data_IF_295110566253
#
_entry.id   IF_295110566253
#
_cell.length_a   1.000
_cell.length_b   1.000
_cell.length_c   1.000
_cell.angle_alpha   90.00
_cell.angle_beta   90.00
_cell.angle_gamma   90.00
#
_symmetry.space_group_name_H-M   'P 1'
#
loop_
_entity.id
_entity.type
_entity.pdbx_description
1 polymer ?
#
# COMPACT_ATOMS: atom_id res chain seq x y z
N UNK A 1 -13.04 -23.14 2.38
CA UNK A 1 -13.62 -23.22 1.35
C UNK A 1 -13.24 -22.41 0.11
N UNK A 2 -13.50 -23.05 -0.83
CA UNK A 2 -12.90 -22.32 -2.21
C UNK A 2 -13.07 -20.68 -2.17
N UNK A 3 -12.55 -19.90 -3.18
CA UNK A 3 -13.03 -18.55 -3.65
C UNK A 3 -13.78 -18.71 -4.70
N UNK A 4 -15.27 -18.18 -4.67
CA UNK A 4 -15.89 -18.54 -6.11
C UNK A 4 -16.09 -17.11 -6.59
N UNK A 5 -15.52 -17.01 -7.62
CA UNK A 5 -15.25 -15.92 -9.06
C UNK A 5 -16.49 -15.83 -9.70
N UNK A 6 -17.10 -14.95 -9.81
CA UNK A 6 -18.39 -14.21 -11.03
C UNK A 6 -17.18 -15.19 -12.72
N UNK A 7 -18.33 -15.32 -13.53
CA UNK A 7 -17.52 -15.52 -14.81
C UNK A 7 -17.19 -14.58 -15.43
N UNK A 8 -15.58 -14.54 -15.71
CA UNK A 8 -15.13 -13.11 -16.72
C UNK A 8 -16.43 -12.90 -17.92
N UNK A 9 -17.20 -13.52 -18.75
CA UNK A 9 -18.06 -13.28 -19.81
C UNK A 9 -19.21 -12.07 -18.97
N UNK A 10 -19.20 -12.63 -17.58
CA UNK A 10 -20.47 -11.90 -16.75
C UNK A 10 -20.32 -10.22 -16.41
N UNK A 11 -19.13 -9.86 -16.47
CA UNK A 11 -18.55 -9.08 -16.09
C UNK A 11 -17.28 -8.06 -17.10
N UNK A 12 -17.31 -6.89 -17.06
CA UNK A 12 -16.32 -6.17 -17.71
C UNK A 12 -15.15 -6.46 -17.33
N UNK A 13 -14.62 -6.49 -15.66
CA UNK A 13 -13.58 -6.58 -15.63
C UNK A 13 -12.73 -7.52 -14.41
N UNK A 14 -12.06 -8.29 -14.46
CA UNK A 14 -11.38 -9.19 -14.04
C UNK A 14 -10.68 -8.48 -12.07
N UNK A 15 -10.14 -6.96 -12.78
CA UNK A 15 -10.08 -6.49 -11.45
C UNK A 15 -10.79 -5.00 -11.67
N UNK A 16 -11.16 -4.23 -10.04
CA UNK A 16 -11.34 -3.24 -9.94
C UNK A 16 -10.94 -2.60 -8.23
N UNK A 17 -9.79 -1.52 -8.69
CA UNK A 17 -9.30 -1.15 -7.36
C UNK A 17 -10.04 0.37 -6.97
N UNK A 18 -9.55 0.52 -5.81
CA UNK A 18 -10.40 2.03 -5.29
C UNK A 18 -9.00 2.23 -4.40
N UNK A 19 -8.60 3.77 -4.39
CA UNK A 19 -7.33 4.15 -4.37
C UNK A 19 -6.82 5.43 -4.34
N UNK A 20 -6.25 6.58 -3.55
CA UNK A 20 -5.36 7.43 -4.00
C UNK A 20 -4.48 6.74 -4.98
N UNK A 21 -3.87 7.27 -6.03
CA UNK A 21 -3.24 7.71 -7.22
C UNK A 21 -2.38 8.91 -7.08
N UNK A 22 -0.97 8.69 -6.62
CA UNK A 22 -0.35 10.27 -6.52
C UNK A 22 0.67 10.25 -8.02
N UNK A 23 1.40 11.51 -8.23
CA UNK A 23 2.32 11.67 -8.50
C UNK A 23 3.53 11.73 -7.84
N UNK A 24 4.53 10.69 -8.53
CA UNK A 24 5.56 10.41 -7.47
C UNK A 24 6.80 11.06 -8.13
N UNK A 25 7.59 11.48 -7.83
CA UNK A 25 8.74 12.51 -8.27
C UNK A 25 9.72 11.55 -7.65
N UNK A 26 10.53 10.70 -8.77
CA UNK A 26 12.55 10.07 -8.53
C UNK A 26 13.68 10.85 -8.73
N UNK A 27 13.92 10.86 -8.04
CA UNK A 27 15.66 11.79 -7.75
C UNK A 27 16.45 10.80 -8.52
N UNK A 28 15.91 9.78 -9.10
CA UNK A 28 17.08 8.69 -9.49
C UNK A 28 18.44 8.07 -8.22
N UNK A 29 19.40 8.43 -8.53
CA UNK A 29 20.50 7.97 -7.21
C UNK A 29 20.51 9.16 -6.35
N UNK A 30 20.18 10.27 -7.12
CA UNK A 30 20.21 11.00 -5.85
C UNK A 30 19.41 11.43 -4.19
N UNK A 31 19.62 13.28 -3.76
CA UNK A 31 18.04 12.91 -2.44
C UNK A 31 17.27 14.07 -3.32
N UNK A 32 16.18 13.80 -2.51
CA UNK A 32 15.27 15.07 -3.15
C UNK A 32 15.65 16.38 -2.40
N UNK A 33 16.48 16.78 -1.50
CA UNK A 33 16.71 17.80 -1.11
C UNK A 33 17.92 18.62 -1.88
N UNK A 34 18.32 17.87 -2.82
CA UNK A 34 19.87 18.14 -3.15
C UNK A 34 19.66 17.71 -5.11
N UNK A 35 18.40 17.27 -5.46
CA UNK A 35 18.31 17.04 -6.62
C UNK A 35 17.79 18.62 -7.44
N UNK A 36 17.73 18.62 -8.65
CA UNK A 36 17.49 19.37 -9.91
C UNK A 36 16.69 18.67 -10.69
N UNK A 37 16.53 17.64 -10.67
CA UNK A 37 15.49 16.71 -11.71
C UNK A 37 14.83 15.47 -10.86
N UNK A 38 13.14 15.15 -11.72
CA UNK A 38 12.90 14.24 -11.39
C UNK A 38 12.18 13.40 -12.56
N UNK A 39 12.39 12.27 -12.43
CA UNK A 39 11.66 11.53 -12.91
C UNK A 39 10.37 11.21 -13.08
N UNK A 40 8.94 11.50 -12.96
CA UNK A 40 7.35 11.27 -13.14
C UNK A 40 6.84 9.62 -13.04
N UNK A 41 6.11 9.37 -12.15
CA UNK A 41 5.69 8.45 -12.54
C UNK A 41 4.53 8.36 -11.82
N UNK A 42 2.89 7.62 -12.30
CA UNK A 42 2.38 7.36 -11.14
C UNK A 42 2.50 6.72 -9.88
N UNK A 43 1.86 6.56 -8.74
CA UNK A 43 1.57 5.94 -7.81
C UNK A 43 0.67 5.55 -6.76
N UNK A 44 -0.21 4.39 -6.29
CA UNK A 44 -0.97 4.81 -5.16
C UNK A 44 -1.04 2.79 -5.25
N UNK A 45 -0.72 2.43 -3.84
CA UNK A 45 -1.01 0.89 -3.52
C UNK A 45 -1.70 -0.12 -3.83
N UNK A 46 -3.35 0.51 -3.77
CA UNK A 46 -4.23 0.08 -4.42
C UNK A 46 -4.38 -0.52 -6.03
N UNK A 47 -3.95 0.72 -6.72
CA UNK A 47 -3.75 1.16 -7.96
C UNK A 47 -2.56 -0.22 -8.87
N UNK A 48 -1.12 -0.26 -7.91
CA UNK A 48 -0.36 -0.48 -8.49
C UNK A 48 -0.89 -2.24 -8.24
N UNK A 49 -1.99 -2.76 -6.93
CA UNK A 49 -2.41 -4.04 -7.75
C UNK A 49 -3.00 -4.48 -9.00
N UNK A 50 -3.92 -3.26 -8.97
CA UNK A 50 -4.97 -3.85 -10.32
C UNK A 50 -3.81 -3.58 -11.71
N UNK A 51 -3.10 -2.48 -12.17
CA UNK A 51 -1.97 -2.51 -13.25
C UNK A 51 -1.18 -3.43 -12.83
N UNK A 52 -0.37 -4.19 -11.72
CA UNK A 52 0.26 -5.08 -11.79
C UNK A 52 -0.72 -6.68 -12.43
N UNK A 53 -2.18 -7.16 -12.13
CA UNK A 53 -2.68 -7.85 -12.84
C UNK A 53 -3.01 -7.75 -14.57
N UNK A 54 -3.22 -6.45 -14.59
CA UNK A 54 -2.96 -6.24 -15.73
C UNK A 54 -1.68 -6.30 -16.51
N UNK A 55 -0.60 -5.65 -16.61
CA UNK A 55 0.60 -6.06 -16.76
C UNK A 55 1.22 -7.14 -17.04
N UNK A 56 1.09 -7.85 -16.00
CA UNK A 56 2.24 -9.29 -15.88
C UNK A 56 1.07 -10.21 -16.05
N UNK A 57 -0.13 -10.43 -15.62
CA UNK A 57 -1.35 -11.51 -16.29
C UNK A 57 -2.29 -11.15 -17.37
N UNK A 58 -2.30 -9.87 -18.26
CA UNK A 58 -2.94 -9.83 -19.03
C UNK A 58 -4.86 -9.14 -18.74
N UNK A 59 -4.96 -9.47 -17.18
CA UNK A 59 -6.68 -8.67 -16.78
C UNK A 59 -6.74 -7.70 -17.38
N UNK A 60 -8.54 -7.66 -17.39
CA UNK A 60 -9.21 -6.31 -17.46
C UNK A 60 -8.88 -5.74 -16.04
N UNK A 61 -8.49 -4.46 -16.14
CA UNK A 61 -8.36 -3.80 -14.73
C UNK A 61 -9.39 -2.65 -14.72
N UNK A 62 -9.81 -1.44 -14.07
CA UNK A 62 -10.21 -0.55 -13.78
C UNK A 62 -9.93 -0.21 -12.51
N UNK A 63 -9.83 1.58 -12.35
CA UNK A 63 -9.56 2.24 -10.77
C UNK A 63 -10.55 3.11 -10.79
N UNK A 64 -10.90 2.99 -9.28
CA UNK A 64 -11.97 4.15 -8.89
C UNK A 64 -11.28 4.99 -7.83
N UNK A 65 -11.25 6.28 -8.71
CA UNK A 65 -10.24 7.13 -7.47
C UNK A 65 -10.47 8.64 -8.20
N UNK A 66 -10.09 9.63 -7.71
CA UNK A 66 -10.32 11.39 -7.75
C UNK A 66 -8.96 12.29 -8.55
N UNK A 67 -9.35 12.33 -8.96
CA UNK A 67 -8.01 13.93 -9.62
C UNK A 67 -8.88 15.48 -9.56
N UNK A 68 -8.18 16.36 -9.48
CA UNK A 68 -7.97 17.70 -9.93
C UNK A 68 -8.04 17.80 -11.35
N UNK A 69 -9.25 18.37 -12.15
CA UNK A 69 -9.19 18.99 -13.28
C UNK A 69 -8.02 19.48 -14.01
N UNK A 70 -7.22 19.78 -13.67
CA UNK A 70 -6.11 19.93 -14.32
C UNK A 70 -4.77 19.34 -15.32
N UNK A 71 -3.68 20.11 -15.57
CA UNK A 71 -2.95 19.00 -16.14
C UNK A 71 -1.93 17.97 -15.44
N UNK A 72 -1.88 18.20 -14.20
CA UNK A 72 -1.18 16.70 -13.60
C UNK A 72 -2.45 15.89 -13.24
N UNK A 73 -3.55 15.91 -12.88
CA UNK A 73 -4.42 14.98 -13.12
C UNK A 73 -4.73 14.31 -14.63
N UNK A 74 -4.80 15.30 -15.81
CA UNK A 74 -4.59 14.98 -16.85
C UNK A 74 -2.67 13.90 -17.17
N UNK A 75 -2.13 14.04 -16.59
CA UNK A 75 -1.09 13.68 -16.93
C UNK A 75 -1.18 11.73 -15.91
N UNK A 76 -1.43 11.81 -14.77
CA UNK A 76 -2.25 11.06 -13.93
C UNK A 76 -2.86 10.00 -14.74
N UNK A 77 -3.91 10.91 -15.41
CA UNK A 77 -4.67 9.54 -16.22
C UNK A 77 -3.69 9.49 -17.52
N UNK A 78 -2.99 9.82 -18.20
CA UNK A 78 -2.39 8.93 -18.97
C UNK A 78 -1.38 8.48 -18.77
N UNK A 79 -0.81 8.11 -17.75
CA UNK A 79 -0.24 7.27 -16.46
C UNK A 79 -0.84 5.50 -16.85
N UNK A 80 -1.99 5.92 -16.66
CA UNK A 80 -3.08 4.81 -16.16
C UNK A 80 -3.25 4.25 -17.24
N UNK A 81 -3.80 5.34 -18.40
CA UNK A 81 -3.85 4.60 -19.45
C UNK A 81 -3.00 3.73 -20.21
N UNK A 82 -1.45 4.28 -20.23
CA UNK A 82 -0.22 3.53 -20.60
C UNK A 82 -0.34 2.16 -20.08
N UNK A 83 -0.69 2.59 -18.48
CA UNK A 83 -0.76 1.22 -17.87
C UNK A 83 -1.43 0.14 -17.82
N UNK A 84 -2.58 0.47 -19.29
CA UNK A 84 -3.66 -0.47 -19.71
C UNK A 84 -4.75 -0.54 -18.57
N UNK A 85 -4.97 0.40 -17.44
CA UNK A 85 -6.05 0.42 -16.44
C UNK A 85 -7.20 1.26 -17.59
N UNK A 86 -8.29 1.01 -17.21
CA UNK A 86 -9.43 1.87 -17.31
C UNK A 86 -9.65 3.01 -16.83
N UNK A 87 -10.04 3.78 -17.13
CA UNK A 87 -9.93 5.08 -16.49
C UNK A 87 -11.51 6.26 -16.35
N UNK A 88 -12.31 5.48 -16.62
CA UNK A 88 -14.17 5.85 -16.65
C UNK A 88 -14.72 5.83 -15.55
N UNK A 89 -13.78 5.40 -14.09
CA UNK A 89 -14.42 5.85 -12.96
C UNK A 89 -13.61 6.73 -12.07
N UNK A 90 -12.85 7.27 -12.91
CA UNK A 90 -12.32 8.59 -12.11
C UNK A 90 -13.38 9.70 -12.51
N UNK A 91 -13.20 10.10 -10.86
CA UNK A 91 -14.21 11.74 -10.91
C UNK A 91 -12.64 12.89 -10.94
N UNK A 92 -13.67 13.37 -11.75
CA UNK A 92 -13.14 14.74 -11.74
C UNK A 92 -13.90 16.06 -10.70
N UNK A 93 -12.49 16.74 -9.88
CA UNK A 93 -13.09 17.48 -9.34
C UNK A 93 -12.35 18.68 -10.02
N UNK A 94 -13.37 20.14 -9.77
CA UNK A 94 -12.72 21.09 -10.56
C UNK A 94 -12.22 21.95 -9.76
N UNK A 95 -10.79 22.27 -10.06
CA UNK A 95 -9.74 22.93 -9.83
C UNK A 95 -10.13 24.52 -9.71
N UNK A 96 -9.20 25.09 -8.40
CA UNK A 96 -9.45 26.50 -8.38
C UNK A 96 -8.33 26.94 -8.63
N UNK A 97 -7.50 26.29 -9.77
CA UNK A 97 -6.46 27.18 -10.09
C UNK A 97 -4.79 27.85 -9.46
N UNK A 98 -5.30 27.48 -8.31
CA UNK A 98 -4.56 27.33 -6.94
C UNK A 98 -3.82 26.57 -6.43
N UNK A 99 -4.79 25.30 -5.94
CA UNK A 99 -4.62 24.28 -5.04
C UNK A 99 -5.14 24.41 -3.74
N UNK A 100 -5.37 25.51 -3.31
CA UNK A 100 -6.35 26.04 -2.25
C UNK A 100 -7.72 24.95 -1.77
N UNK A 101 -8.24 23.73 -2.46
CA UNK A 101 -9.64 23.55 -1.92
C UNK A 101 -9.36 22.21 -2.54
N UNK A 102 -8.95 21.92 -3.84
CA UNK A 102 -8.23 20.93 -4.09
C UNK A 102 -7.03 20.55 -5.24
N UNK A 103 -6.43 19.77 -4.91
CA UNK A 103 -5.32 19.07 -5.31
C UNK A 103 -4.79 17.58 -6.00
N UNK A 104 -4.31 17.31 -6.86
CA UNK A 104 -3.54 16.03 -7.23
C UNK A 104 -2.26 15.65 -5.67
N UNK A 105 -2.39 14.64 -5.28
CA UNK A 105 -1.22 14.09 -4.76
C UNK A 105 0.00 13.64 -5.22
N UNK A 106 1.18 14.58 -4.51
CA UNK A 106 2.57 14.32 -5.24
C UNK A 106 3.16 13.56 -3.75
N UNK A 107 4.04 12.38 -4.65
CA UNK A 107 4.87 11.50 -3.65
C UNK A 107 6.55 11.83 -4.17
N UNK A 108 7.44 12.33 -3.23
CA UNK A 108 8.73 12.13 -3.81
C UNK A 108 9.35 11.08 -2.59
N UNK A 109 9.67 10.16 -3.47
CA UNK A 109 10.55 8.69 -3.95
C UNK A 109 12.09 8.70 -3.69
N UNK A 110 12.70 8.66 -2.71
CA UNK A 110 14.44 8.31 -2.53
C UNK A 110 14.47 7.09 -2.60
N UNK A 111 15.06 6.22 -4.06
CA UNK A 111 15.75 5.40 -3.79
C UNK A 111 16.38 4.85 -2.48
N UNK A 112 16.67 3.39 -1.98
CA UNK A 112 17.70 3.04 -0.79
C UNK A 112 18.80 2.88 -1.33
N UNK A 113 19.74 2.65 -0.71
CA UNK A 113 20.94 2.22 -1.26
C UNK A 113 21.71 1.73 0.16
N UNK A 114 22.49 0.05 -0.02
CA UNK A 114 23.01 -0.29 0.99
C UNK A 114 22.28 0.04 2.14
N UNK A 115 22.93 0.45 3.57
CA UNK A 115 22.86 0.48 4.76
C UNK A 115 21.07 1.64 4.83
N UNK A 116 20.99 2.06 4.08
CA UNK A 116 20.24 3.44 3.49
C UNK A 116 18.82 2.91 3.22
N UNK A 117 17.54 3.03 3.99
CA UNK A 117 16.85 2.48 3.61
C UNK A 117 15.73 3.60 2.08
N UNK A 118 14.82 2.66 1.54
CA UNK A 118 13.79 4.04 0.63
C UNK A 118 13.65 4.85 1.59
N UNK A 119 13.26 6.61 1.48
CA UNK A 119 12.12 7.15 2.20
C UNK A 119 11.33 8.19 1.05
N UNK A 120 10.29 7.85 1.68
CA UNK A 120 9.25 8.84 0.78
C UNK A 120 8.45 10.15 2.17
N UNK A 121 8.85 11.08 0.98
CA UNK A 121 7.84 12.28 1.31
C UNK A 121 6.28 12.65 0.46
N UNK A 122 5.63 12.23 1.04
CA UNK A 122 3.92 12.56 0.61
C UNK A 122 3.64 13.69 0.62
N UNK A 123 3.40 14.56 0.02
CA UNK A 123 2.24 16.12 -0.01
C UNK A 123 1.30 15.42 -0.78
N UNK A 124 0.36 14.88 0.41
CA UNK A 124 -1.10 14.26 0.30
C UNK A 124 -2.69 15.00 0.62
N UNK A 125 -2.31 16.39 0.73
CA UNK A 125 -3.31 17.21 1.60
C UNK A 125 -4.14 18.01 0.70
N UNK A 126 -6.02 18.15 0.58
CA UNK A 126 -6.54 17.97 -0.04
C UNK A 126 -6.40 17.82 -1.24
N UNK A 127 -5.88 16.59 -1.63
CA UNK A 127 -6.16 15.78 -2.81
C UNK A 127 -7.94 15.52 -3.21
N UNK A 128 -8.07 15.63 -4.28
CA UNK A 128 -9.46 15.27 -4.59
C UNK A 128 -9.67 13.71 -4.42
N UNK A 129 -8.93 13.07 -4.11
CA UNK A 129 -9.04 11.15 -3.56
C UNK A 129 -9.55 11.43 -2.03
N UNK A 130 -8.61 12.48 -1.24
CA UNK A 130 -8.64 12.38 -0.40
C UNK A 130 -10.19 12.80 0.58
N UNK A 131 -10.80 13.64 -0.53
CA UNK A 131 -12.55 14.96 -0.45
C UNK A 131 -13.55 13.60 -0.86
N UNK A 132 -13.31 12.82 -1.52
CA UNK A 132 -14.52 11.62 -1.80
C UNK A 132 -15.22 10.74 -0.53
N UNK A 133 -16.43 11.12 -0.60
CA UNK A 133 -16.94 10.41 0.35
C UNK A 133 -18.13 9.62 -0.57
N UNK A 134 -18.68 8.37 0.81
CA UNK A 134 -20.57 7.97 0.07
C UNK A 134 -20.71 8.64 -0.28
N UNK A 135 -21.55 7.96 -1.43
CA UNK A 135 -22.50 8.66 -2.62
C UNK A 135 -22.17 9.32 -3.28
N UNK A 136 -20.70 9.74 -4.03
CA UNK A 136 -19.80 10.11 -4.80
C UNK A 136 -19.47 9.10 -6.26
N UNK A 137 -19.83 7.72 -5.61
CA UNK A 137 -19.60 6.63 -6.87
C UNK A 137 -20.92 5.86 -6.94
N UNK A 138 -21.11 5.67 -8.25
CA UNK A 138 -22.42 4.76 -8.60
C UNK A 138 -22.13 3.19 -8.42
N UNK A 139 -22.16 2.73 -7.28
CA UNK A 139 -21.86 1.76 -7.35
C UNK A 139 -22.54 0.26 -7.93
N UNK A 140 -23.95 0.90 -8.05
CA UNK A 140 -24.44 0.13 -9.45
C UNK A 140 -24.64 -0.08 -10.12
N UNK A 141 -23.82 0.98 -10.97
CA UNK A 141 -22.88 1.24 -12.13
C UNK A 141 -21.83 0.33 -12.04
N UNK A 142 -21.23 0.82 -11.10
CA UNK A 142 -19.42 -0.46 -11.22
C UNK A 142 -19.60 -1.96 -10.93
N UNK A 143 -20.85 -2.54 -10.22
CA UNK A 143 -20.60 -3.77 -9.77
C UNK A 143 -21.65 -4.49 -10.01
N UNK A 144 -22.99 -3.94 -10.28
CA UNK A 144 -23.95 -4.35 -10.86
C UNK A 144 -23.94 -4.29 -12.15
N UNK A 145 -23.88 -3.22 -13.05
CA UNK A 145 -24.45 -3.33 -14.53
C UNK A 145 -22.52 -3.56 -14.84
N UNK A 146 -22.12 -2.98 -14.70
CA UNK A 146 -20.02 -3.32 -15.43
C UNK A 146 -19.91 -4.57 -14.72
N UNK A 147 -19.99 -4.46 -13.70
CA UNK A 147 -19.23 -6.01 -12.83
C UNK A 147 -17.91 -6.30 -12.55
N UNK A 148 -17.39 -6.46 -11.81
CA UNK A 148 -16.10 -7.27 -11.40
C UNK A 148 -16.00 -8.33 -10.81
N UNK A 149 -14.73 -9.10 -11.21
CA UNK A 149 -14.94 -10.67 -10.60
C UNK A 149 -13.89 -9.95 -8.80
N UNK A 150 -12.96 -8.90 -9.12
CA UNK A 150 -12.54 -8.90 -7.70
C UNK A 150 -12.43 -7.56 -7.87
N UNK A 151 -12.50 -7.32 -6.00
CA UNK A 151 -12.38 -5.79 -5.68
C UNK A 151 -11.05 -5.59 -4.65
N UNK A 152 -10.33 -4.70 -4.87
CA UNK A 152 -8.93 -4.00 -3.60
C UNK A 152 -8.81 -3.38 -3.46
N UNK A 153 -9.10 -2.83 -2.12
CA UNK A 153 -8.48 -1.71 -1.47
C UNK A 153 -7.96 -1.79 -0.55
N UNK A 154 -7.65 -0.83 0.63
CA UNK A 154 -6.86 -1.05 1.50
C UNK A 154 -7.08 -0.02 2.63
N UNK A 155 -6.10 0.00 3.79
CA UNK A 155 -5.94 1.43 5.13
C UNK A 155 -5.63 2.34 4.61
N UNK A 156 -4.50 2.44 4.11
CA UNK A 156 -4.09 3.80 3.48
C UNK A 156 -5.38 4.96 2.57
N UNK A 157 -5.99 4.02 1.31
CA UNK A 157 -6.77 5.21 1.53
C UNK A 157 -8.14 5.14 2.27
N UNK A 158 -8.88 4.57 3.43
CA UNK A 158 -9.27 4.14 4.61
C UNK A 158 -8.82 5.32 5.49
N UNK A 159 -7.59 5.76 5.33
CA UNK A 159 -6.84 6.19 6.23
C UNK A 159 -6.89 7.70 6.42
N UNK A 160 -7.33 8.46 4.76
CA UNK A 160 -6.92 9.35 4.14
C UNK A 160 -7.60 10.98 4.82
N UNK A 161 -8.67 10.39 5.22
CA UNK A 161 -10.12 10.94 5.94
C UNK A 161 -11.13 10.35 6.63
N UNK A 162 -11.65 11.12 6.82
CA UNK A 162 -13.03 10.35 7.43
C UNK A 162 -14.16 10.29 6.29
N UNK A 163 -14.27 11.21 5.70
CA UNK A 163 -15.07 10.15 4.39
C UNK A 163 -14.70 9.11 3.57
N UNK A 164 -13.34 8.83 3.49
CA UNK A 164 -12.88 8.00 2.67
C UNK A 164 -13.08 6.45 3.82
N UNK A 165 -12.82 6.56 4.90
CA UNK A 165 -13.61 5.63 5.52
C UNK A 165 -14.47 5.21 5.39
N UNK A 166 -15.57 5.58 5.58
CA UNK A 166 -17.00 5.68 5.06
C UNK A 166 -17.46 4.99 3.60
N UNK A 167 -16.65 5.86 2.81
CA UNK A 167 -16.65 5.15 1.41
C UNK A 167 -15.98 4.14 1.00
N UNK A 168 -14.99 3.62 1.62
CA UNK A 168 -14.64 2.59 2.08
C UNK A 168 -15.05 1.28 2.68
N UNK A 169 -15.93 1.67 3.28
CA UNK A 169 -17.13 0.61 3.84
C UNK A 169 -18.54 0.65 3.00
N UNK A 170 -18.67 1.22 2.43
CA UNK A 170 -19.59 1.67 1.47
C UNK A 170 -19.21 0.77 0.00
N UNK A 171 -18.18 0.86 -0.60
CA UNK A 171 -17.62 0.38 -1.72
C UNK A 171 -17.75 -1.50 -1.29
N UNK A 172 -16.86 -1.76 -0.51
CA UNK A 172 -16.87 -3.05 0.10
C UNK A 172 -18.28 -3.75 0.38
N UNK A 173 -19.34 -3.14 1.19
CA UNK A 173 -20.49 -4.01 1.10
C UNK A 173 -21.09 -3.90 -0.34
N UNK A 174 -21.18 -2.52 -1.48
CA UNK A 174 -20.93 -2.60 -2.97
C UNK A 174 -21.12 -3.97 -3.37
N UNK A 175 -19.85 -4.14 -3.10
CA UNK A 175 -18.91 -5.33 -3.44
C UNK A 175 -19.28 -6.89 -3.73
N UNK A 176 -19.68 -6.31 -2.21
CA UNK A 176 -19.81 -8.24 -1.87
C UNK A 176 -21.73 -8.24 -2.29
N UNK A 177 -22.37 -7.30 -2.20
CA UNK A 177 -24.22 -7.41 -2.47
C UNK A 177 -23.81 -7.35 -4.16
N UNK A 178 -22.63 -7.48 -4.88
CA UNK A 178 -23.09 -7.96 -6.40
C UNK A 178 -22.10 -9.15 -6.61
N UNK A 179 -22.04 -9.82 -5.62
CA UNK A 179 -20.94 -11.39 -5.78
C UNK A 179 -19.80 -11.24 -5.84
N UNK A 180 -18.94 -9.57 -6.22
CA UNK A 180 -17.37 -9.70 -6.22
C UNK A 180 -16.99 -9.83 -5.23
N UNK A 181 -15.66 -10.40 -4.85
CA UNK A 181 -14.82 -10.87 -4.12
C UNK A 181 -14.12 -9.94 -3.71
N UNK A 182 -13.57 -9.56 -2.03
CA UNK A 182 -13.47 -8.24 -1.91
C UNK A 182 -12.31 -8.50 -1.04
N UNK A 183 -10.78 -8.34 -1.17
CA UNK A 183 -9.72 -7.50 -0.97
C UNK A 183 -9.09 -6.68 -0.36
N UNK A 184 -8.58 -6.99 0.89
CA UNK A 184 -7.88 -5.55 1.43
C UNK A 184 -6.69 -5.66 2.31
N UNK A 185 -5.95 -4.90 1.92
CA UNK A 185 -4.79 -4.90 2.19
C UNK A 185 -5.10 -3.79 3.55
N UNK A 186 -4.40 -4.36 5.19
CA UNK A 186 -4.44 -3.83 6.01
C UNK A 186 -3.35 -1.85 5.95
N UNK A 187 -2.26 -2.81 5.43
CA UNK A 187 -1.16 -1.57 4.86
C UNK A 187 -1.27 -0.32 6.33
N UNK A 188 -1.04 -0.38 7.53
CA UNK A 188 -1.50 0.55 8.71
C UNK A 188 0.28 1.38 8.63
N UNK A 189 -0.81 3.07 8.91
CA UNK A 189 -0.13 4.31 8.72
C UNK A 189 -0.28 4.65 10.04
N UNK A 190 0.75 4.81 11.02
CA UNK A 190 0.36 5.54 12.07
C UNK A 190 -0.08 7.51 11.77
N UNK A 191 0.75 7.63 10.59
CA UNK A 191 0.53 9.05 10.13
C UNK A 191 -0.70 9.40 9.87
N UNK A 192 -1.47 8.51 9.27
CA UNK A 192 -2.60 8.90 8.39
C UNK A 192 -3.72 8.76 9.35
N UNK A 193 -3.85 7.62 9.92
CA UNK A 193 -4.36 7.64 11.41
C UNK A 193 -4.74 8.78 12.03
N UNK A 194 -3.53 8.76 12.40
CA UNK A 194 -3.62 10.01 13.86
C UNK A 194 -4.27 11.77 13.79
N UNK A 195 -4.69 11.70 11.79
CA UNK A 195 -5.15 13.04 11.49
C UNK A 195 -6.20 13.01 11.62
N UNK A 196 -7.03 11.42 12.14
CA UNK A 196 -8.34 10.86 11.76
C UNK A 196 -9.20 10.50 12.90
N UNK A 197 -8.17 10.57 14.34
CA UNK A 197 -8.76 9.56 15.52
C UNK A 197 -7.60 8.93 15.85
N UNK A 198 -6.47 8.00 15.16
CA UNK A 198 -5.83 7.74 15.73
C UNK A 198 -5.65 5.90 15.87
N UNK A 199 -5.14 5.34 16.67
CA UNK A 199 -5.41 3.36 16.92
C UNK A 199 -6.91 3.51 16.98
N UNK A 200 -7.57 3.74 17.37
CA UNK A 200 -8.68 3.60 18.11
C UNK A 200 -9.56 3.92 16.74
N UNK A 201 -9.43 4.55 15.89
CA UNK A 201 -9.92 5.18 14.58
C UNK A 201 -10.08 3.60 13.76
N UNK A 202 -9.18 3.67 13.34
CA UNK A 202 -8.07 2.40 13.01
C UNK A 202 -8.97 0.96 13.45
N UNK A 203 -8.64 0.61 14.16
CA UNK A 203 -9.67 -0.81 14.98
C UNK A 203 -11.03 -0.48 14.54
N UNK A 204 -11.54 0.83 14.92
CA UNK A 204 -13.06 1.05 14.63
C UNK A 204 -13.84 0.52 12.88
N UNK A 205 -12.82 1.24 12.26
CA UNK A 205 -12.84 1.52 10.79
C UNK A 205 -12.64 0.42 10.38
N UNK A 206 -11.01 -0.88 10.15
CA UNK A 206 -11.12 -1.97 9.70
C UNK A 206 -11.73 -2.72 10.36
N UNK A 207 -11.99 -3.11 11.17
CA UNK A 207 -13.12 -4.08 11.79
C UNK A 207 -14.57 -3.75 11.37
N UNK A 208 -14.73 -2.54 11.29
CA UNK A 208 -15.95 -2.60 10.27
C UNK A 208 -15.78 -3.42 8.85
N UNK A 209 -14.77 -2.87 8.41
CA UNK A 209 -14.71 -3.64 6.48
C UNK A 209 -14.42 -4.76 7.05
N UNK A 210 -13.60 -5.42 7.62
CA UNK A 210 -13.42 -7.07 7.58
C UNK A 210 -14.57 -7.41 7.82
N UNK A 211 -15.60 -7.20 8.32
CA UNK A 211 -17.20 -8.15 8.15
C UNK A 211 -17.82 -7.94 6.45
N UNK A 212 -16.91 -7.53 5.20
CA UNK A 212 -16.98 -7.37 3.98
C UNK A 212 -16.15 -7.92 3.36
N UNK A 213 -14.30 -8.40 4.02
CA UNK A 213 -13.74 -8.45 3.07
C UNK A 213 -13.69 -10.59 3.17
N UNK A 214 -12.92 -11.02 1.90
CA UNK A 214 -13.01 -12.33 1.61
C UNK A 214 -11.53 -12.55 1.57
N UNK A 215 -10.80 -11.59 1.34
CA UNK A 215 -8.71 -12.06 1.09
C UNK A 215 -8.55 -10.99 2.26
N UNK A 216 -7.93 -11.03 3.35
CA UNK A 216 -7.08 -10.32 4.26
C UNK A 216 -6.02 -9.88 3.87
N UNK A 217 -4.88 -9.01 3.79
CA UNK A 217 -3.66 -9.13 4.06
C UNK A 217 -3.30 -8.35 4.68
N UNK A 218 -2.11 -8.52 5.26
CA UNK A 218 -1.09 -7.21 6.37
C UNK A 218 0.01 -8.37 6.98
N UNK A 219 0.57 -7.65 7.38
CA UNK A 219 1.56 -8.45 8.42
C UNK A 219 1.11 -8.31 9.52
N UNK A 220 1.95 -8.99 10.95
CA UNK A 220 1.46 -9.00 12.15
C UNK A 220 1.03 -7.39 12.83
N UNK A 221 2.17 -6.69 12.96
CA UNK A 221 1.88 -4.81 13.19
C UNK A 221 0.72 -4.75 12.75
N UNK A 222 0.41 -5.18 11.14
CA UNK A 222 -1.04 -4.22 10.51
C UNK A 222 -1.95 -5.31 11.38
N UNK A 223 -1.95 -6.32 11.49
CA UNK A 223 -3.74 -6.90 12.46
C UNK A 223 -3.65 -6.57 13.69
N UNK A 224 -2.28 -6.44 14.38
CA UNK A 224 -2.33 -5.75 15.58
C UNK A 224 -3.05 -4.50 15.55
N UNK A 225 -1.84 -3.26 14.87
CA UNK A 225 -2.77 -1.97 14.74
C UNK A 225 -4.24 -1.56 14.36
N UNK A 226 -4.39 -2.15 13.72
CA UNK A 226 -6.13 -2.29 12.64
C UNK A 226 -7.09 -3.28 13.19
N UNK A 227 -6.63 -4.52 13.76
CA UNK A 227 -8.04 -5.08 14.09
C UNK A 227 -7.57 -5.21 15.52
N UNK A 228 -6.42 -5.24 16.04
CA UNK A 228 -6.34 -5.29 17.92
C UNK A 228 -6.17 -6.94 17.79
N UNK A 229 -6.16 -7.24 17.67
CA UNK A 229 -5.20 -9.42 17.37
C UNK A 229 -3.90 -8.77 17.73
N UNK A 230 -3.84 -8.54 19.22
CA UNK A 230 -2.22 -9.33 19.55
C UNK A 230 -1.97 -10.69 19.93
N UNK A 231 -0.57 -10.49 19.36
CA UNK A 231 0.50 -11.53 19.61
C UNK A 231 0.93 -12.15 20.56
N UNK A 232 0.97 -12.79 21.32
CA UNK A 232 0.99 -13.67 22.74
C UNK A 232 2.81 -14.32 22.40
N UNK A 233 3.77 -13.52 23.68
CA UNK A 233 5.06 -13.83 23.66
C UNK A 233 6.22 -13.47 22.21
N UNK A 234 5.54 -12.01 21.92
CA UNK A 234 6.33 -11.49 20.98
C UNK A 234 7.00 -9.73 21.90
N UNK A 235 7.78 -10.01 22.72
CA UNK A 235 8.43 -8.96 23.36
C UNK A 235 9.05 -7.92 22.33
N UNK A 236 9.34 -6.87 22.81
CA UNK A 236 9.90 -5.56 22.14
C UNK A 236 11.27 -5.95 21.50
N UNK A 237 11.88 -7.44 21.58
CA UNK A 237 13.09 -7.33 21.16
C UNK A 237 13.29 -8.75 21.08
N UNK A 238 12.38 -9.63 20.52
CA UNK A 238 12.68 -11.16 19.83
C UNK A 238 13.19 -10.74 18.16
N UNK A 239 14.33 -11.37 18.44
CA UNK A 239 15.11 -11.51 16.71
C UNK A 239 14.49 -12.76 16.04
N UNK A 240 13.39 -12.95 15.17
CA UNK A 240 13.16 -14.31 14.46
C UNK A 240 12.29 -13.72 14.07
N UNK A 241 11.32 -15.10 13.00
CA UNK A 241 10.12 -14.89 12.17
C UNK A 241 9.19 -15.82 12.70
N UNK A 242 8.52 -15.65 13.66
CA UNK A 242 7.91 -16.31 14.44
C UNK A 242 6.17 -16.67 13.81
N UNK A 243 6.53 -17.04 12.75
CA UNK A 243 5.42 -17.75 12.25
C UNK A 243 4.52 -18.44 12.58
N UNK A 244 4.74 -19.15 13.65
CA UNK A 244 3.80 -20.07 14.23
C UNK A 244 2.68 -19.16 14.92
N UNK A 245 3.34 -17.81 15.83
CA UNK A 245 2.70 -17.27 16.65
C UNK A 245 1.50 -16.22 15.77
N UNK A 246 1.97 -15.96 14.43
CA UNK A 246 1.66 -15.14 13.63
C UNK A 246 0.18 -16.08 12.88
N UNK A 247 0.71 -17.18 13.30
CA UNK A 247 -0.55 -18.60 13.11
C UNK A 247 -1.49 -18.00 13.58
N UNK A 248 -1.46 -18.08 14.70
CA UNK A 248 -2.13 -18.16 15.97
C UNK A 248 -2.72 -16.77 16.08
N UNK A 249 -2.65 -15.70 15.93
CA UNK A 249 -3.01 -14.53 15.36
C UNK A 249 -4.48 -14.35 14.30
N UNK A 250 -3.73 -15.19 13.44
CA UNK A 250 -4.46 -15.25 12.38
C UNK A 250 -5.88 -16.51 12.50
N UNK A 251 -5.76 -17.30 13.58
CA UNK A 251 -6.87 -18.05 13.94
C UNK A 251 -7.73 -17.57 14.61
N UNK A 252 -7.21 -17.18 15.82
CA UNK A 252 -8.26 -15.47 16.00
C UNK A 252 -8.61 -14.93 15.06
N UNK A 253 -7.86 -14.13 14.14
CA UNK A 253 -8.78 -13.62 13.20
C UNK A 253 -10.13 -14.09 12.83
N UNK A 254 -9.48 -14.72 11.87
CA UNK A 254 -10.80 -15.84 11.16
C UNK A 254 -11.92 -16.56 12.17
N UNK A 255 -11.83 -16.61 13.59
CA UNK A 255 -12.72 -16.85 14.23
C UNK A 255 -13.63 -15.78 14.44
N UNK A 256 -13.12 -14.23 14.73
CA UNK A 256 -13.77 -13.25 14.52
C UNK A 256 -15.00 -12.65 13.50
N UNK A 257 -13.52 -13.03 12.44
CA UNK A 257 -14.09 -12.70 10.89
C UNK A 257 -14.30 -14.43 9.94
N UNK A 258 -15.56 -14.98 10.11
CA UNK A 258 -15.64 -16.10 9.44
C UNK A 258 -15.60 -16.05 8.14
N UNK A 259 -15.81 -14.93 7.31
CA UNK A 259 -16.09 -14.76 5.97
C UNK A 259 -14.66 -14.28 5.49
N UNK A 260 -13.86 -14.83 5.82
CA UNK A 260 -11.99 -14.59 5.69
C UNK A 260 -11.79 -15.66 5.22
N UNK A 261 -11.85 -15.78 3.56
CA UNK A 261 -11.39 -17.22 3.28
C UNK A 261 -10.29 -17.08 2.78
N UNK A 262 -9.20 -16.29 2.49
CA UNK A 262 -7.74 -16.30 2.98
C UNK A 262 -7.50 -15.06 3.57
N UNK A 263 -6.14 -15.72 4.65
CA UNK A 263 -5.33 -14.65 4.93
C UNK A 263 -3.87 -14.40 4.92
N UNK A 264 -3.74 -13.54 3.98
CA UNK A 264 -2.37 -13.24 3.38
C UNK A 264 -0.93 -12.48 3.79
N UNK A 265 -0.06 -12.94 3.98
CA UNK A 265 1.18 -12.19 4.58
C UNK A 265 2.65 -11.93 3.90
N UNK A 266 3.12 -11.08 4.07
CA UNK A 266 4.55 -10.72 3.62
C UNK A 266 5.19 -10.62 4.60
N UNK A 267 6.40 -11.81 4.74
CA UNK A 267 7.31 -11.80 5.85
C UNK A 267 8.66 -11.16 5.06
N UNK A 268 8.84 -10.28 5.76
CA UNK A 268 10.61 -9.32 5.56
C UNK A 268 11.53 -9.55 6.38
N UNK A 269 12.32 -9.75 6.66
CA UNK A 269 13.43 -9.75 7.63
C UNK A 269 14.09 -8.66 7.17
N UNK A 270 14.55 -7.77 7.63
CA UNK A 270 15.38 -6.23 7.42
C UNK A 270 16.52 -6.49 8.14
N UNK A 271 17.44 -7.37 7.64
CA UNK A 271 18.80 -7.42 8.24
C UNK A 271 19.03 -5.71 8.53
N UNK A 272 19.41 -5.34 9.77
CA UNK A 272 19.84 -3.91 9.96
C UNK A 272 21.42 -4.26 10.24
N UNK A 273 21.86 -3.90 9.13
CA UNK A 273 23.71 -4.00 9.11
C UNK A 273 23.99 -2.80 9.86
N UNK A 274 24.38 -2.29 10.92
CA UNK A 274 24.56 -1.55 11.72
C UNK A 274 24.65 -1.52 12.95
N UNK A 275 24.23 -2.56 13.88
CA UNK A 275 24.68 -2.99 15.18
C UNK A 275 25.80 -3.87 15.40
N UNK A 276 25.85 -5.19 14.60
CA UNK A 276 26.27 -6.55 14.51
C UNK A 276 27.72 -6.24 14.10
N UNK A 277 28.23 -5.12 12.99
CA UNK A 277 29.39 -4.66 12.58
C UNK A 277 30.08 -3.86 13.60
N UNK A 278 29.91 -2.91 14.27
CA UNK A 278 30.69 -2.29 15.60
C UNK A 278 30.61 -2.97 16.67
N UNK A 279 30.09 -4.01 16.91
CA UNK A 279 30.60 -4.64 18.19
C UNK A 279 31.33 -6.06 17.68
N UNK A 280 32.02 -5.97 16.62
CA UNK A 280 32.67 -7.10 16.34
C UNK A 280 34.03 -6.46 15.55
N UNK A 281 34.28 -5.25 15.79
CA UNK A 281 35.64 -4.51 16.12
C UNK A 281 36.29 -3.71 16.93
N UNK A 282 35.88 -4.15 18.19
CA UNK A 282 36.73 -3.98 19.42
C UNK A 282 37.76 -5.34 19.57
N UNK A 283 38.53 -6.05 18.84
CA UNK A 283 39.82 -6.37 19.21
C UNK A 283 40.76 -5.58 20.33
N UNK A 284 41.02 -6.09 21.05
CA UNK A 284 42.00 -5.09 22.56
C UNK A 284 43.26 -5.14 21.48
N UNK A 285 44.05 -3.92 21.91
CA UNK A 285 45.08 -4.03 21.47
C UNK A 285 46.15 -4.55 22.65
N UNK A 286 46.18 -5.90 22.39
CA UNK A 286 47.14 -6.80 23.12
C UNK A 286 47.46 -8.05 22.61
N UNK A 287 48.49 -7.94 21.64
CA UNK A 287 48.97 -8.81 21.28
C UNK A 287 50.64 -8.39 20.59
N UNK A 288 51.91 -9.07 20.59
CA UNK A 288 53.36 -8.67 19.59
C UNK A 288 53.20 -8.94 18.56
N UNK A 289 53.66 -7.49 17.59
CA UNK A 289 54.06 -7.45 16.19
C UNK A 289 55.16 -9.27 16.71
N UNK A 290 54.79 -10.21 15.39
CA UNK A 290 55.66 -11.28 15.06
C UNK A 290 55.73 -11.14 13.92
N UNK A 291 57.00 -10.70 13.29
CA UNK A 291 57.19 -11.82 11.83
C UNK A 291 56.57 -10.86 10.79
N UNK A 292 57.34 -10.13 10.24
CA UNK A 292 56.88 -9.75 8.54
C UNK A 292 57.42 -10.64 8.03
N UNK A 293 56.64 -11.66 6.76
CA UNK A 293 57.31 -12.24 6.21
C UNK A 293 57.40 -11.95 4.76
N UNK A 294 58.12 -11.24 4.34
CA UNK A 294 58.10 -11.14 2.42
C UNK A 294 57.12 -11.24 1.41
N UNK A 295 56.18 -9.92 1.12
CA UNK A 295 55.76 -10.68 -0.66
C UNK A 295 56.10 -8.76 -1.30
N UNK A 296 57.32 -9.20 -1.82
CA UNK A 296 57.60 -8.75 -3.14
C UNK A 296 56.45 -7.93 -4.44
N UNK A 297 56.80 -6.92 -4.79
CA UNK A 297 55.57 -6.43 -6.18
C UNK A 297 56.14 -6.94 -7.10
N UNK A 298 55.48 -7.96 -8.05
CA UNK A 298 55.25 -8.05 -9.31
C UNK A 298 55.17 -7.01 -9.98
N UNK A 299 56.24 -6.61 -10.92
CA UNK A 299 55.92 -5.06 -11.62
C UNK A 299 55.47 -5.22 -13.16
N UNK A 300 54.07 -3.98 -13.00
CA UNK A 300 53.74 -3.87 -14.74
C UNK A 300 54.48 -3.86 -15.99
N UNK A 301 54.07 -4.67 -16.85
CA UNK A 301 54.10 -3.95 -18.23
C UNK A 301 53.23 -3.33 -18.59
#
# INVERSE_FOLDING_TARGET
MSLTFRSADSVAFDIISLGEIMLRFDPGDGRVRTTRRFVVWEGGGDYNVARGLRRCFGKRAAVVTAFADNDIGRLLEDFILQGGVDTRFIKWAEFDGLGRNVRNGLNFTEKGFGVRGAKGTPDRGLTAAMQMKPGDIDWEEVFGKQGSRWFHTGGIFAALSETTAELTIEACKAAKKHGTIVSYDLNYRPSLWKSIGGLAKAQEVNREVAKYVDVMIGNEEDFTASLGFEVEGVSEHVTGLQVDNFKDMIKRAVADFPNFQVVATTLRDHQRLGRDMLARRRVPRSQPLAEAGNLRPRRRR
#
